data_IF_410219508434
#
_entry.id   IF_410219508434
#
_cell.length_a   1.000
_cell.length_b   1.000
_cell.length_c   1.000
_cell.angle_alpha   90.00
_cell.angle_beta   90.00
_cell.angle_gamma   90.00
#
_symmetry.space_group_name_H-M   'P 1'
#
loop_
_entity.id
_entity.type
_entity.pdbx_description
1 polymer ?
#
# COMPACT_ATOMS: atom_id res chain seq x y z
N UNK A 1 20.28 -10.24 -1.42
CA UNK A 1 19.57 -10.62 -0.92
C UNK A 1 18.08 -10.41 -2.21
N UNK A 2 16.93 -11.17 -2.57
CA UNK A 2 16.06 -10.74 -3.44
C UNK A 2 15.17 -9.99 -2.52
N UNK A 3 14.67 -8.61 -2.86
CA UNK A 3 13.82 -7.56 -2.34
C UNK A 3 12.69 -8.57 -2.07
N UNK A 4 11.64 -8.19 -1.39
CA UNK A 4 10.04 -8.24 -1.42
C UNK A 4 9.27 -7.79 -2.40
N UNK A 5 8.55 -8.72 -2.89
CA UNK A 5 7.55 -8.80 -4.09
C UNK A 5 5.79 -8.62 -2.89
N UNK A 6 5.15 -7.55 -3.54
CA UNK A 6 3.95 -7.73 -3.10
C UNK A 6 2.97 -7.68 -4.34
N UNK A 7 1.91 -8.04 -4.63
CA UNK A 7 0.89 -8.73 -5.20
C UNK A 7 -0.51 -8.10 -4.46
N UNK A 8 -1.13 -6.87 -5.33
CA UNK A 8 -2.04 -6.30 -5.13
C UNK A 8 -3.29 -7.11 -6.23
N UNK A 9 -4.47 -7.81 -5.94
CA UNK A 9 -5.34 -8.57 -6.75
C UNK A 9 -6.66 -7.54 -6.46
N UNK A 10 -7.28 -6.84 -8.01
CA UNK A 10 -8.26 -5.86 -7.67
C UNK A 10 -9.47 -7.09 -7.69
N UNK A 11 -10.55 -6.03 -7.74
CA UNK A 11 -11.84 -7.12 -7.60
C UNK A 11 -11.95 -7.80 -9.35
N UNK A 12 -12.03 -6.89 -10.04
CA UNK A 12 -11.89 -7.48 -11.43
C UNK A 12 -10.81 -8.42 -11.93
N UNK A 13 -9.85 -8.85 -10.85
CA UNK A 13 -8.69 -9.73 -11.45
C UNK A 13 -7.91 -9.15 -11.60
N UNK A 14 -7.91 -7.63 -11.75
CA UNK A 14 -6.49 -7.19 -12.03
C UNK A 14 -5.14 -7.04 -11.44
N UNK A 15 -4.12 -7.36 -11.85
CA UNK A 15 -2.73 -7.67 -10.80
C UNK A 15 -1.56 -6.80 -11.08
N UNK A 16 -1.77 -6.02 -9.66
CA UNK A 16 0.10 -4.97 -9.65
C UNK A 16 0.94 -5.46 -8.88
N UNK A 17 1.55 -5.95 -9.62
CA UNK A 17 3.04 -6.44 -8.78
C UNK A 17 4.12 -5.38 -8.49
N UNK A 18 4.43 -5.17 -7.07
CA UNK A 18 4.99 -4.06 -6.80
C UNK A 18 6.19 -5.02 -6.00
N UNK A 19 7.95 -4.62 -6.40
CA UNK A 19 9.33 -4.87 -5.61
C UNK A 19 9.72 -3.64 -4.60
N UNK A 20 9.51 -3.74 -3.29
CA UNK A 20 10.12 -3.06 -2.29
C UNK A 20 11.67 -3.09 -2.15
N UNK A 21 12.12 -1.52 -1.65
CA UNK A 21 13.75 -1.53 -1.42
C UNK A 21 13.56 -1.37 0.06
N UNK A 22 13.80 -2.34 0.55
CA UNK A 22 14.17 -2.76 2.58
C UNK A 22 15.71 -1.48 2.23
N UNK A 23 16.47 -1.67 1.90
CA UNK A 23 17.82 -0.93 1.83
C UNK A 23 17.36 0.46 1.80
N UNK A 24 16.52 1.34 1.03
CA UNK A 24 16.10 2.23 1.15
C UNK A 24 15.72 3.29 1.89
N UNK A 25 14.23 2.32 2.56
CA UNK A 25 13.33 2.58 3.05
C UNK A 25 12.83 1.68 4.23
N UNK A 26 13.81 0.87 5.05
CA UNK A 26 13.47 0.25 5.83
C UNK A 26 12.54 0.11 6.48
N UNK A 27 12.34 1.15 7.45
CA UNK A 27 11.03 1.41 8.14
C UNK A 27 9.68 1.53 7.12
N UNK A 28 9.21 1.71 6.11
CA UNK A 28 7.86 1.99 5.32
C UNK A 28 8.13 0.96 4.98
N UNK A 29 9.04 0.28 4.47
CA UNK A 29 8.82 -1.23 3.66
C UNK A 29 8.21 -1.98 4.85
N UNK A 30 8.87 -2.45 6.06
CA UNK A 30 8.49 -3.22 6.96
C UNK A 30 6.96 -2.68 7.84
N UNK A 31 6.88 -1.75 7.58
CA UNK A 31 5.38 -1.16 7.52
C UNK A 31 3.66 -1.44 7.16
N UNK A 32 4.60 -1.46 5.81
CA UNK A 32 3.69 -1.73 4.20
C UNK A 32 3.71 -3.32 4.26
N UNK A 33 4.75 -4.21 4.71
CA UNK A 33 4.37 -5.67 4.91
C UNK A 33 3.54 -6.17 6.02
N UNK A 34 4.03 -5.73 7.42
CA UNK A 34 3.17 -6.05 8.59
C UNK A 34 1.12 -5.71 8.13
N UNK A 35 1.26 -4.61 7.18
CA UNK A 35 -0.01 -4.17 7.17
C UNK A 35 -0.51 -4.96 5.99
N UNK A 36 -0.13 -4.89 5.23
CA UNK A 36 -0.26 -6.04 4.26
C UNK A 36 -0.53 -7.64 4.79
N UNK A 37 0.21 -8.60 5.67
CA UNK A 37 0.21 -9.32 6.21
C UNK A 37 -0.93 -9.89 7.30
N UNK A 38 -1.27 -8.27 7.66
CA UNK A 38 -2.61 -8.22 8.44
C UNK A 38 -4.10 -8.30 7.85
N UNK A 39 -3.83 -8.02 6.51
CA UNK A 39 -5.11 -7.81 5.32
C UNK A 39 -5.32 -6.45 5.65
N UNK A 40 -4.70 -5.47 5.75
CA UNK A 40 -5.00 -4.18 6.38
C UNK A 40 -5.76 -3.41 5.26
N UNK A 41 -4.95 -3.84 3.88
CA UNK A 41 -5.35 -3.35 2.61
C UNK A 41 -6.60 -3.94 1.93
N UNK A 42 -7.21 -5.19 2.67
CA UNK A 42 -7.87 -6.00 1.73
C UNK A 42 -9.71 -4.91 1.94
N UNK A 43 -10.35 -4.95 0.52
CA UNK A 43 -11.50 -4.04 0.39
C UNK A 43 -11.19 -2.72 0.51
N UNK A 44 -9.90 -2.26 0.51
CA UNK A 44 -9.81 -0.72 0.29
C UNK A 44 -9.54 -0.40 -0.77
N UNK A 45 -10.15 1.42 -1.24
CA UNK A 45 -10.30 1.70 -2.50
C UNK A 45 -9.51 2.37 -2.85
N UNK A 46 -8.50 2.75 -4.03
CA UNK A 46 -8.37 3.96 -4.49
C UNK A 46 -9.09 4.86 -4.43
N UNK A 47 -9.19 5.95 -3.41
CA UNK A 47 -9.93 7.05 -2.93
C UNK A 47 -9.51 8.19 -4.64
N UNK A 48 -8.57 8.08 -4.84
CA UNK A 48 -8.46 9.54 -5.79
C UNK A 48 -7.36 9.10 -6.59
N UNK A 49 -7.73 8.89 -8.08
CA UNK A 49 -7.50 9.12 -9.32
C UNK A 49 -7.18 9.80 -10.32
N UNK A 50 -5.94 10.50 -10.59
CA UNK A 50 -5.78 11.87 -11.36
C UNK A 50 -5.01 10.70 -12.70
N UNK A 51 -5.16 10.62 -13.74
CA UNK A 51 -4.78 10.41 -15.22
C UNK A 51 -3.49 11.25 -15.32
N UNK A 52 -2.68 10.19 -15.79
CA UNK A 52 -1.31 10.82 -16.23
C UNK A 52 -0.42 11.33 -14.86
N UNK A 53 -1.18 11.17 -13.84
CA UNK A 53 0.19 11.51 -12.34
C UNK A 53 -0.43 10.86 -11.41
N UNK A 54 -1.34 9.89 -10.77
CA UNK A 54 -1.10 9.35 -9.68
C UNK A 54 -2.48 8.83 -9.14
N UNK A 55 -2.28 7.17 -8.51
CA UNK A 55 -3.30 6.88 -7.68
C UNK A 55 -2.70 7.00 -6.34
N UNK A 56 -3.72 7.11 -5.32
CA UNK A 56 -3.84 7.17 -4.06
C UNK A 56 -4.95 6.10 -3.15
N UNK A 57 -4.56 5.38 -2.52
CA UNK A 57 -5.31 4.47 -2.04
C UNK A 57 -4.53 3.93 -0.32
N UNK A 58 -5.35 3.52 0.68
CA UNK A 58 -4.84 2.92 1.98
C UNK A 58 -5.25 3.68 2.96
N UNK A 59 -6.61 3.75 2.59
CA UNK A 59 -7.11 4.74 3.75
C UNK A 59 -8.83 3.90 3.82
N UNK A 60 -8.62 3.40 4.89
CA UNK A 60 -9.73 2.76 5.50
C UNK A 60 -11.45 3.69 5.49
N UNK A 61 -11.42 5.02 5.64
CA UNK A 61 -12.04 5.58 5.78
C UNK A 61 -12.81 6.15 4.25
N UNK A 62 -11.51 5.68 3.24
CA UNK A 62 -11.93 6.37 1.49
C UNK A 62 -12.13 7.73 1.76
N UNK A 63 -11.71 8.63 2.41
CA UNK A 63 -11.56 10.20 2.58
C UNK A 63 -10.66 10.52 2.23
N UNK A 64 -8.92 9.85 2.18
CA UNK A 64 -7.62 10.41 2.26
C UNK A 64 -6.97 11.29 4.12
N UNK A 65 -7.85 10.85 4.80
CA UNK A 65 -7.47 11.12 5.86
C UNK A 65 -7.59 10.35 7.06
N UNK A 66 -8.07 9.27 6.66
CA UNK A 66 -7.37 7.91 7.52
C UNK A 66 -5.75 7.12 7.09
N UNK A 67 -5.78 6.30 8.01
CA UNK A 67 -4.91 5.77 8.17
C UNK A 67 -4.57 4.21 9.04
N UNK A 68 -3.85 3.98 9.44
CA UNK A 68 -3.38 3.01 10.49
C UNK A 68 -3.37 2.76 12.07
N UNK A 69 -4.00 4.26 12.24
CA UNK A 69 -3.84 4.79 13.46
C UNK A 69 -2.51 5.25 14.41
N UNK A 70 -1.78 4.93 13.78
CA UNK A 70 -0.20 5.57 14.08
C UNK A 70 0.76 6.20 12.85
N UNK A 71 1.56 6.80 12.95
CA UNK A 71 2.65 6.98 12.02
C UNK A 71 3.94 6.80 12.26
N UNK A 72 4.55 6.64 11.68
CA UNK A 72 6.26 5.95 11.22
C UNK A 72 6.99 6.94 11.01
N UNK A 73 8.65 7.14 11.28
CA UNK A 73 9.12 8.19 11.11
C UNK A 73 9.30 7.72 9.77
N UNK A 74 9.95 9.24 8.91
CA UNK A 74 10.27 9.02 7.46
C UNK A 74 11.55 9.57 7.40
#
# INVERSE_FOLDING_TARGET
MANPIVTIEMENGGIMKLELYPDVAPISVQNFIDLAEKGFYDGLIFHRVIPDFMIQGGDPLGKGIGGPGYSIKG
#
